data_IF_645061077724
#
_entry.id   IF_645061077724
#
_cell.length_a   1.000
_cell.length_b   1.000
_cell.length_c   1.000
_cell.angle_alpha   90.00
_cell.angle_beta   90.00
_cell.angle_gamma   90.00
#
_symmetry.space_group_name_H-M   'P 1'
#
loop_
_entity.id
_entity.type
_entity.pdbx_description
1 polymer ?
#
# COMPACT_ATOMS: atom_id res chain seq x y z
N UNK A 1 -11.26 -7.90 13.03
CA UNK A 1 -11.20 -8.54 12.32
C UNK A 1 -11.59 -8.19 10.53
N UNK A 2 -13.07 -7.21 10.86
CA UNK A 2 -13.66 -6.56 9.17
C UNK A 2 -12.57 -5.54 8.36
N UNK A 3 -11.48 -4.75 9.50
CA UNK A 3 -10.35 -3.95 8.53
C UNK A 3 -9.60 -4.97 7.48
N UNK A 4 -8.95 -6.15 8.42
CA UNK A 4 -8.37 -7.01 7.79
C UNK A 4 -8.34 -7.55 6.63
N UNK A 5 -10.12 -7.76 6.24
CA UNK A 5 -10.69 -8.70 5.38
C UNK A 5 -10.79 -7.42 4.13
N UNK A 6 -11.19 -6.44 4.95
CA UNK A 6 -11.05 -5.46 3.07
C UNK A 6 -9.66 -5.23 2.99
N UNK A 7 -8.95 -4.83 3.39
CA UNK A 7 -7.52 -4.98 3.39
C UNK A 7 -6.93 -6.02 2.04
N UNK A 8 -7.31 -7.27 2.67
CA UNK A 8 -6.94 -8.89 1.68
C UNK A 8 -7.79 -8.80 0.41
N UNK A 9 -8.78 -8.13 0.40
CA UNK A 9 -9.69 -8.08 -0.37
C UNK A 9 -9.34 -7.06 -1.68
N UNK A 10 -8.70 -5.80 -1.29
CA UNK A 10 -8.82 -4.90 -1.90
C UNK A 10 -6.98 -5.42 -2.77
N UNK A 11 -6.30 -6.36 -2.01
CA UNK A 11 -4.71 -6.60 -2.84
C UNK A 11 -5.10 -7.91 -3.80
N UNK A 12 -6.27 -8.46 -3.15
CA UNK A 12 -6.57 -9.89 -4.17
C UNK A 12 -7.13 -9.60 -5.76
N UNK A 13 -7.92 -7.92 -5.04
CA UNK A 13 -8.68 -7.13 -6.17
C UNK A 13 -7.93 -7.11 -7.25
N UNK A 14 -6.96 -5.89 -6.96
CA UNK A 14 -5.79 -5.43 -7.54
C UNK A 14 -4.53 -6.39 -8.22
N UNK A 15 -4.96 -7.80 -7.39
CA UNK A 15 -3.60 -8.48 -8.17
C UNK A 15 -2.30 -8.02 -7.70
N UNK A 16 -2.47 -7.16 -6.41
CA UNK A 16 -0.96 -6.84 -6.10
C UNK A 16 -0.46 -7.99 -5.04
N UNK A 17 -1.06 -8.90 -4.54
CA UNK A 17 -0.76 -10.12 -3.82
C UNK A 17 0.85 -10.68 -4.99
N UNK A 18 -0.12 -10.88 -6.22
CA UNK A 18 0.87 -11.78 -7.35
C UNK A 18 1.94 -10.81 -7.59
N UNK A 19 2.21 -9.41 -7.85
CA UNK A 19 3.64 -8.39 -8.01
C UNK A 19 4.00 -7.81 -6.78
N UNK A 20 3.50 -8.31 -5.62
CA UNK A 20 4.47 -8.50 -4.32
C UNK A 20 5.50 -9.70 -4.04
N UNK A 21 4.39 -10.89 -4.48
CA UNK A 21 5.43 -12.20 -4.00
C UNK A 21 6.44 -12.23 -5.43
N UNK A 22 5.85 -11.77 -6.58
CA UNK A 22 6.73 -11.77 -7.69
C UNK A 22 8.67 -10.80 -7.46
N UNK A 23 8.09 -9.77 -6.37
CA UNK A 23 8.74 -8.90 -6.50
C UNK A 23 9.71 -9.48 -5.14
N UNK A 24 9.28 -10.08 -4.39
CA UNK A 24 10.16 -10.75 -2.87
C UNK A 24 11.23 -12.05 -3.55
N UNK A 25 10.29 -12.74 -4.31
CA UNK A 25 10.98 -13.73 -4.95
C UNK A 25 12.68 -13.22 -6.07
N UNK A 26 11.92 -11.97 -6.94
CA UNK A 26 13.09 -11.11 -7.26
C UNK A 26 14.30 -10.64 -6.94
N UNK A 27 13.87 -10.07 -5.64
CA UNK A 27 15.34 -9.59 -4.86
C UNK A 27 15.82 -10.82 -4.74
N UNK A 28 15.01 -12.06 -4.18
CA UNK A 28 16.07 -12.88 -3.90
C UNK A 28 17.23 -13.83 -4.87
N UNK A 29 15.93 -13.64 -6.14
CA UNK A 29 17.09 -13.71 -7.42
C UNK A 29 18.45 -12.98 -7.48
N UNK A 30 17.59 -11.71 -7.47
CA UNK A 30 18.60 -10.88 -7.88
C UNK A 30 20.23 -10.64 -6.88
N UNK A 31 19.75 -10.93 -5.32
CA UNK A 31 20.65 -11.16 -4.43
C UNK A 31 21.71 -12.63 -4.58
N UNK A 32 21.11 -13.63 -5.14
CA UNK A 32 22.21 -14.35 -5.76
C UNK A 32 22.62 -14.36 -6.55
N UNK A 33 22.33 -13.77 -7.95
CA UNK A 33 23.23 -13.01 -8.96
C UNK A 33 23.80 -11.73 -8.54
N UNK A 34 23.80 -11.17 -7.48
CA UNK A 34 24.98 -9.82 -6.96
C UNK A 34 25.59 -11.03 -6.60
N UNK A 35 25.59 -12.13 -5.38
CA UNK A 35 26.95 -12.53 -5.15
C UNK A 35 27.58 -13.30 -5.64
N UNK A 36 27.03 -14.19 -7.28
CA UNK A 36 27.92 -14.84 -7.64
C UNK A 36 28.51 -13.98 -8.90
N UNK A 37 28.24 -12.30 -9.49
CA UNK A 37 29.02 -11.59 -10.02
C UNK A 37 29.82 -11.01 -9.30
N UNK A 38 29.36 -10.33 -8.20
CA UNK A 38 30.10 -9.29 -7.52
C UNK A 38 31.57 -9.52 -6.90
N UNK A 39 33.03 -9.61 -6.82
CA UNK A 39 33.97 -9.98 -5.91
C UNK A 39 33.91 -9.65 -4.76
N UNK A 40 34.05 -8.57 -4.50
CA UNK A 40 33.49 -8.35 -2.82
C UNK A 40 32.47 -8.32 -1.93
N UNK A 41 31.10 -9.03 -2.68
CA UNK A 41 30.35 -9.58 -2.00
C UNK A 41 29.97 -10.96 -1.70
N UNK A 42 31.18 -11.51 -0.73
CA UNK A 42 31.09 -13.13 -0.84
C UNK A 42 29.94 -13.94 -0.12
N UNK A 43 29.17 -13.05 1.09
CA UNK A 43 27.90 -13.92 1.30
C UNK A 43 26.61 -13.51 0.69
N UNK A 44 25.92 -14.39 1.12
CA UNK A 44 23.93 -14.07 0.13
C UNK A 44 23.73 -13.03 1.37
N UNK A 45 24.32 -12.97 2.59
CA UNK A 45 23.40 -12.29 3.79
C UNK A 45 23.62 -10.34 3.02
N UNK A 46 25.44 -10.60 2.87
CA UNK A 46 26.07 -8.94 2.07
C UNK A 46 25.29 -8.91 1.25
N UNK A 47 24.54 -9.68 0.35
CA UNK A 47 23.87 -8.99 -1.01
C UNK A 47 22.49 -8.84 -0.97
N UNK A 48 22.20 -9.82 -0.10
CA UNK A 48 20.81 -9.07 0.71
C UNK A 48 20.83 -7.71 1.40
N UNK A 49 21.71 -7.37 2.02
CA UNK A 49 22.23 -6.07 2.63
C UNK A 49 22.02 -5.39 1.59
N UNK A 50 23.18 -5.15 -0.05
CA UNK A 50 22.97 -4.72 -0.61
C UNK A 50 21.99 -4.20 -1.17
N UNK A 51 21.41 -5.36 -1.52
CA UNK A 51 19.29 -5.18 -2.55
C UNK A 51 18.52 -4.18 -1.11
N UNK A 52 18.61 -4.29 0.00
CA UNK A 52 18.10 -3.66 1.06
C UNK A 52 18.61 -2.19 0.90
N UNK A 53 19.69 -1.70 0.98
CA UNK A 53 20.14 -0.26 0.44
C UNK A 53 19.95 0.18 -0.99
N UNK A 54 19.80 -0.73 -2.02
CA UNK A 54 19.42 -0.25 -3.02
C UNK A 54 17.78 0.09 -2.92
N UNK A 55 16.90 -0.50 -2.70
CA UNK A 55 15.84 -0.47 -2.46
C UNK A 55 15.32 0.67 -1.84
N UNK A 56 15.79 0.65 -0.98
CA UNK A 56 15.54 1.81 0.38
C UNK A 56 16.09 3.32 -0.05
N UNK A 57 16.79 3.36 -0.98
CA UNK A 57 17.52 4.16 -1.72
C UNK A 57 18.43 5.00 -0.47
N UNK A 58 18.65 3.92 0.21
CA UNK A 58 19.51 5.18 1.39
C UNK A 58 20.77 4.74 1.23
N UNK A 59 21.78 4.22 0.30
CA UNK A 59 22.56 3.75 -0.51
C UNK A 59 24.23 4.09 0.29
N UNK A 60 24.36 3.12 1.72
CA UNK A 60 25.13 3.47 2.07
C UNK A 60 26.30 3.31 1.82
N UNK A 61 26.55 2.71 0.92
CA UNK A 61 28.15 2.67 0.67
C UNK A 61 29.44 1.93 1.15
N UNK A 62 28.60 1.51 1.98
CA UNK A 62 29.76 -0.06 2.38
C UNK A 62 29.88 -1.16 1.34
N UNK A 63 28.67 -1.42 0.72
CA UNK A 63 28.83 -2.15 -0.41
C UNK A 63 28.11 -2.08 -1.55
N UNK A 64 28.80 -2.05 -3.06
CA UNK A 64 28.64 -1.60 -4.03
C UNK A 64 28.78 -2.31 -5.38
N UNK A 65 27.91 -2.07 -6.12
CA UNK A 65 28.37 -3.89 -7.43
C UNK A 65 29.42 -2.35 -8.55
N UNK A 66 30.30 -3.62 -8.73
CA UNK A 66 30.97 -2.57 -9.62
C UNK A 66 31.34 -3.39 -10.97
N UNK A 67 30.90 -4.82 -11.08
CA UNK A 67 30.63 -5.30 -12.45
C UNK A 67 29.67 -5.07 -13.26
N UNK A 68 29.46 -5.03 -14.26
CA UNK A 68 28.39 -4.79 -15.71
C UNK A 68 26.81 -5.12 -15.22
N UNK A 69 27.14 -6.76 -15.10
CA UNK A 69 25.69 -7.39 -14.77
C UNK A 69 25.16 -6.94 -13.76
N UNK A 70 25.91 -6.84 -12.14
CA UNK A 70 25.65 -6.38 -10.86
C UNK A 70 24.89 -5.09 -11.29
N UNK A 71 25.41 -4.00 -11.62
CA UNK A 71 25.17 -2.62 -12.23
C UNK A 71 23.58 -2.69 -12.88
N UNK A 72 23.67 -3.97 -13.57
CA UNK A 72 22.52 -3.62 -14.68
C UNK A 72 21.09 -4.51 -13.49
N UNK A 73 21.64 -5.38 -12.78
CA UNK A 73 20.91 -5.82 -11.72
C UNK A 73 20.31 -5.12 -10.77
N UNK A 74 20.85 -4.23 -10.37
CA UNK A 74 20.45 -2.83 -9.22
C UNK A 74 19.76 -2.09 -9.97
N UNK A 75 19.77 -1.64 -11.40
CA UNK A 75 18.87 -0.89 -12.29
C UNK A 75 17.42 -1.65 -12.60
N UNK A 76 17.30 -2.87 -12.63
CA UNK A 76 16.61 -3.41 -12.62
C UNK A 76 15.53 -3.92 -11.49
N UNK A 77 16.29 -3.92 -10.48
CA UNK A 77 15.84 -3.77 -8.72
C UNK A 77 15.20 -2.73 -8.83
N UNK A 78 15.52 -1.70 -9.02
CA UNK A 78 15.30 0.05 -8.63
C UNK A 78 13.82 -0.08 -9.59
N UNK A 79 13.54 -0.18 -10.26
CA UNK A 79 13.21 0.07 -11.54
C UNK A 79 11.71 -1.45 -11.25
N UNK A 80 11.78 -2.11 -10.54
CA UNK A 80 10.81 -2.74 -10.07
C UNK A 80 10.41 -2.35 -8.71
N UNK A 81 11.42 -1.84 -7.98
CA UNK A 81 10.81 -1.55 -6.53
C UNK A 81 10.09 -0.23 -6.52
N UNK A 82 10.46 0.50 -7.28
CA UNK A 82 9.28 2.32 -7.70
C UNK A 82 8.07 1.39 -8.36
N UNK A 83 7.53 0.54 -8.80
CA UNK A 83 6.55 0.06 -9.47
C UNK A 83 5.61 -0.61 -8.17
N UNK A 84 6.19 -1.09 -6.99
CA UNK A 84 5.76 -2.13 -6.21
C UNK A 84 5.63 -1.12 -5.01
N UNK A 85 6.26 -0.04 -4.95
CA UNK A 85 5.95 1.21 -3.80
C UNK A 85 5.13 1.86 -4.40
N UNK A 86 4.65 2.44 -5.59
CA UNK A 86 3.57 3.11 -6.16
C UNK A 86 1.97 2.01 -6.20
N UNK A 87 2.25 0.68 -6.03
CA UNK A 87 1.11 -0.15 -6.21
C UNK A 87 1.05 0.00 -4.13
N UNK A 88 1.79 -0.39 -3.61
CA UNK A 88 1.44 -0.27 -2.15
C UNK A 88 0.77 1.12 -2.04
N UNK A 89 1.93 2.46 -2.17
CA UNK A 89 0.91 3.50 -1.70
C UNK A 89 -0.62 3.36 -2.50
N UNK A 90 -0.95 2.69 -3.67
CA UNK A 90 -2.36 3.16 -4.24
C UNK A 90 -3.10 2.12 -3.24
N UNK A 91 -2.88 1.07 -3.01
CA UNK A 91 -3.56 0.14 -2.24
C UNK A 91 -4.00 0.64 -0.71
N UNK A 92 -3.20 1.74 -0.02
CA UNK A 92 -3.65 2.36 1.10
C UNK A 92 -4.64 3.04 0.96
N UNK A 93 -4.36 4.37 -0.46
CA UNK A 93 -5.45 5.34 -0.06
C UNK A 93 -6.58 4.67 -0.66
N UNK A 94 -6.54 3.41 -1.36
CA UNK A 94 -7.90 2.65 -1.92
C UNK A 94 -8.75 2.11 -0.75
N UNK A 95 -8.21 1.98 0.58
CA UNK A 95 -8.07 1.32 1.66
C UNK A 95 -9.05 2.50 2.76
N UNK A 96 -8.54 3.78 2.35
CA UNK A 96 -8.46 5.11 3.25
C UNK A 96 -9.92 5.03 2.90
N UNK A 97 -10.20 5.40 1.24
CA UNK A 97 -10.72 5.75 0.77
C UNK A 97 -12.24 4.83 0.29
N UNK A 98 -12.13 3.35 0.70
CA UNK A 98 -13.03 2.78 1.33
C UNK A 98 -13.73 2.88 3.03
N UNK A 99 -12.55 2.90 3.84
CA UNK A 99 -13.36 3.38 5.08
C UNK A 99 -13.99 5.04 4.83
N UNK A 100 -13.77 5.85 4.21
CA UNK A 100 -14.70 7.10 4.38
C UNK A 100 -15.74 6.77 3.38
N UNK A 101 -15.68 6.06 2.45
CA UNK A 101 -17.03 5.53 1.65
C UNK A 101 -18.05 5.12 2.68
N UNK A 102 -17.44 4.28 3.16
CA UNK A 102 -18.59 3.30 4.16
C UNK A 102 -19.06 4.20 5.52
N UNK A 103 -18.26 5.20 6.02
CA UNK A 103 -18.83 5.98 7.16
C UNK A 103 -19.70 6.54 6.66
N UNK A 104 -19.40 7.00 5.37
CA UNK A 104 -20.59 8.25 4.49
C UNK A 104 -21.71 7.11 4.38
N UNK A 105 -21.49 6.03 3.77
CA UNK A 105 -23.37 5.28 3.51
C UNK A 105 -23.59 5.19 4.43
N UNK A 106 -23.42 4.92 5.89
CA UNK A 106 -23.98 4.52 7.01
C UNK A 106 -24.60 5.82 7.69
N UNK A 107 -24.13 7.14 7.30
CA UNK A 107 -23.96 8.28 7.80
C UNK A 107 -25.54 8.38 7.07
N UNK A 108 -25.50 8.13 5.60
CA UNK A 108 -26.75 8.60 4.76
C UNK A 108 -27.90 7.60 5.00
N UNK A 109 -27.59 6.39 5.73
CA UNK A 109 -28.34 5.68 5.92
C UNK A 109 -29.54 5.78 7.30
N UNK A 110 -28.76 6.31 8.19
CA UNK A 110 -28.86 6.68 9.29
C UNK A 110 -30.22 7.84 9.37
N UNK A 111 -29.63 8.96 8.06
CA UNK A 111 -30.38 10.35 7.80
C UNK A 111 -32.01 9.71 7.21
N UNK A 112 -31.86 8.86 6.48
CA UNK A 112 -33.06 8.21 5.50
C UNK A 112 -33.95 7.43 6.70
N UNK A 113 -32.88 6.63 7.30
CA UNK A 113 -34.12 5.95 8.48
C UNK A 113 -35.09 7.10 9.26
N UNK A 114 -34.22 8.34 9.70
CA UNK A 114 -34.56 9.12 10.32
C UNK A 114 -35.77 9.80 9.41
N UNK A 115 -35.74 10.13 7.87
CA UNK A 115 -36.42 10.36 7.14
C UNK A 115 -38.17 10.16 7.14
N UNK A 116 -37.62 8.43 7.05
CA UNK A 116 -38.81 7.71 7.05
C UNK A 116 -39.53 7.68 8.18
N UNK A 117 -39.15 8.07 9.58
CA UNK A 117 -39.84 8.25 10.39
C UNK A 117 -40.12 9.54 10.92
N UNK A 118 -40.10 10.39 9.71
CA UNK A 118 -40.61 12.22 9.90
C UNK A 118 -41.65 12.76 10.75
N UNK A 119 -42.49 11.67 11.00
CA UNK A 119 -43.92 12.05 11.74
C UNK A 119 -43.40 11.54 12.85
N UNK A 120 -43.40 10.74 13.43
CA UNK A 120 -42.47 10.47 15.10
C UNK A 120 -41.37 11.07 15.24
N UNK A 121 -40.91 12.01 14.85
CA UNK A 121 -39.44 12.84 15.40
C UNK A 121 -40.24 14.11 16.35
N UNK A 122 -39.39 14.17 17.17
CA UNK A 122 -39.70 15.51 18.08
C UNK A 122 -39.50 16.63 17.57
N UNK A 123 -39.84 17.88 18.00
CA UNK A 123 -39.41 19.44 17.36
C UNK A 123 -38.21 19.55 17.50
N UNK A 124 -37.38 19.01 18.78
CA UNK A 124 -36.27 19.07 19.21
C UNK A 124 -35.21 18.05 17.97
N UNK A 125 -35.49 17.27 17.89
CA UNK A 125 -34.92 15.74 16.82
C UNK A 125 -34.63 16.78 15.20
N UNK A 126 -35.77 17.08 14.88
CA UNK A 126 -35.59 17.99 13.46
C UNK A 126 -34.89 19.20 13.52
N UNK A 127 -34.93 19.43 14.88
CA UNK A 127 -34.30 20.88 14.58
C UNK A 127 -32.65 20.72 14.46
N UNK A 128 -32.31 19.44 15.73
CA UNK A 128 -30.85 19.49 15.20
C UNK A 128 -30.43 18.90 14.13
N UNK A 129 -31.03 18.03 13.19
CA UNK A 129 -31.09 17.32 11.80
C UNK A 129 -31.05 18.91 10.91
N UNK A 130 -31.92 19.78 11.01
CA UNK A 130 -31.73 20.50 10.30
C UNK A 130 -30.55 21.64 10.37
N UNK A 131 -30.32 21.68 11.69
CA UNK A 131 -28.85 22.65 11.99
C UNK A 131 -27.63 21.77 11.75
N UNK A 132 -27.81 20.59 11.32
CA UNK A 132 -27.01 19.08 11.13
C UNK A 132 -26.44 19.53 9.70
N UNK A 133 -27.92 19.51 9.04
CA UNK A 133 -27.81 19.19 7.41
C UNK A 133 -27.20 20.95 6.93
N UNK A 134 -27.84 22.12 7.67
CA UNK A 134 -27.01 23.49 7.26
C UNK A 134 -25.18 23.61 7.60
N UNK A 135 -24.69 22.98 8.44
CA UNK A 135 -23.42 22.54 8.42
C UNK A 135 -23.07 21.85 7.45
N UNK A 136 -23.61 21.16 6.66
CA UNK A 136 -22.75 20.12 5.66
C UNK A 136 -23.64 21.36 4.20
N UNK A 137 -23.82 22.14 4.37
CA UNK A 137 -24.45 23.14 2.82
C UNK A 137 -22.94 24.46 3.02
#
# INVERSE_FOLDING_TARGET
MKKLRILFVILKRTKADHIILGFVAFLFLVAAVIQAVEPDINHYGTALWYCYAVISTAGFGDVVAVTFIGKFCSVLLTIYSLFVIAIATGVVVSFYGQIVEMQQKETMTMFMDKLEHLPELSKEELAAISEKVRKFR
#
